data_IF_557310468121
#
_entry.id   IF_557310468121
#
_cell.length_a   1.000
_cell.length_b   1.000
_cell.length_c   1.000
_cell.angle_alpha   90.00
_cell.angle_beta   90.00
_cell.angle_gamma   90.00
#
_symmetry.space_group_name_H-M   'P 1'
#
loop_
_entity.id
_entity.type
_entity.pdbx_description
1 polymer ?
#
# COMPACT_ATOMS: atom_id res chain seq x y z
N UNK A 1 13.54 -65.17 -19.33
CA UNK A 1 14.98 -63.96 -19.17
C UNK A 1 14.06 -62.93 -20.46
N UNK A 2 13.90 -61.85 -20.01
CA UNK A 2 13.92 -60.95 -20.20
C UNK A 2 12.62 -60.04 -19.45
N UNK A 3 13.82 -58.45 -18.76
CA UNK A 3 13.32 -57.60 -17.95
C UNK A 3 13.32 -56.77 -18.79
N UNK A 4 12.23 -55.98 -18.73
CA UNK A 4 12.32 -54.38 -19.60
C UNK A 4 12.14 -53.59 -18.21
N UNK A 5 12.76 -52.35 -18.14
CA UNK A 5 12.96 -51.40 -17.38
C UNK A 5 12.18 -50.11 -17.79
N UNK A 6 11.31 -49.30 -17.15
CA UNK A 6 10.80 -48.51 -17.79
C UNK A 6 11.17 -47.03 -17.05
N UNK A 7 12.50 -46.16 -17.60
CA UNK A 7 13.27 -44.91 -16.90
C UNK A 7 11.88 -44.04 -17.10
N UNK A 8 11.20 -43.63 -16.49
CA UNK A 8 10.51 -42.70 -16.14
C UNK A 8 11.20 -41.49 -15.96
N UNK A 9 11.05 -40.36 -16.92
CA UNK A 9 11.94 -38.74 -16.69
C UNK A 9 11.16 -37.76 -16.26
N UNK A 10 10.40 -37.37 -15.15
CA UNK A 10 10.11 -36.28 -14.35
C UNK A 10 10.71 -35.26 -15.19
N UNK A 11 10.06 -34.53 -15.61
CA UNK A 11 10.23 -33.27 -16.10
C UNK A 11 10.30 -31.64 -15.26
N UNK A 12 10.94 -31.58 -14.82
CA UNK A 12 10.76 -30.53 -13.73
C UNK A 12 9.99 -29.50 -14.18
N UNK A 13 8.75 -28.70 -14.41
CA UNK A 13 8.34 -27.58 -14.65
C UNK A 13 8.56 -26.68 -14.21
N UNK A 14 9.34 -25.80 -14.36
CA UNK A 14 9.52 -24.61 -13.45
C UNK A 14 7.65 -23.65 -13.60
N UNK A 15 7.89 -23.10 -12.43
CA UNK A 15 6.14 -22.69 -12.05
C UNK A 15 6.87 -21.34 -12.10
N UNK A 16 6.29 -20.09 -13.01
CA UNK A 16 6.57 -18.77 -13.43
C UNK A 16 6.41 -18.18 -12.19
N UNK A 17 7.13 -17.71 -11.21
CA UNK A 17 7.15 -16.92 -10.23
C UNK A 17 5.17 -15.86 -10.02
N UNK A 18 4.63 -16.27 -9.18
CA UNK A 18 3.64 -16.25 -8.82
C UNK A 18 3.17 -14.22 -9.11
N UNK A 19 2.39 -13.83 -10.06
CA UNK A 19 2.08 -12.68 -10.63
C UNK A 19 0.71 -12.26 -9.38
N UNK A 20 1.24 -11.77 -7.66
CA UNK A 20 0.73 -11.24 -7.03
C UNK A 20 -0.60 -10.34 -7.76
N UNK A 21 -1.87 -10.74 -7.16
CA UNK A 21 -3.04 -10.16 -8.03
C UNK A 21 -2.58 -8.37 -7.57
N UNK A 22 -2.36 -7.36 -8.52
CA UNK A 22 -2.51 -6.59 -7.64
C UNK A 22 -3.49 -5.99 -6.99
N UNK A 23 -3.45 -5.74 -5.39
CA UNK A 23 -4.15 -5.47 -4.00
C UNK A 23 -5.40 -4.91 -4.75
N UNK A 24 -6.45 -5.34 -3.98
CA UNK A 24 -7.78 -4.74 -4.39
C UNK A 24 -7.43 -3.09 -4.17
N UNK A 25 -8.21 -2.08 -5.86
CA UNK A 25 -8.17 -1.13 -5.65
C UNK A 25 -8.40 0.20 -4.11
N UNK A 26 -7.34 -0.11 -3.66
CA UNK A 26 -7.64 1.17 -1.87
C UNK A 26 -6.96 2.06 -1.95
N UNK A 27 -6.71 2.81 -3.04
CA UNK A 27 -6.22 4.30 -3.01
C UNK A 27 -7.29 4.96 -4.12
N UNK A 28 -7.68 5.86 -3.43
CA UNK A 28 -8.97 7.07 -3.97
C UNK A 28 -8.65 8.22 -4.55
N UNK A 29 -7.11 8.49 -4.92
CA UNK A 29 -6.69 9.49 -5.29
C UNK A 29 -6.12 10.45 -4.22
N UNK A 30 -6.45 10.37 -3.06
CA UNK A 30 -6.27 10.92 -1.73
C UNK A 30 -5.67 10.08 -1.21
N UNK A 31 -6.39 9.63 -0.10
CA UNK A 31 -5.60 7.75 1.00
C UNK A 31 -6.46 6.63 0.98
N UNK A 32 -6.79 6.41 1.56
CA UNK A 32 -7.32 4.92 1.78
C UNK A 32 -9.08 5.44 1.25
N UNK A 33 -9.27 4.13 0.22
CA UNK A 33 -10.48 3.96 -0.40
C UNK A 33 -11.42 2.47 0.00
N UNK A 34 -12.50 3.39 1.27
CA UNK A 34 -13.14 2.33 2.00
C UNK A 34 -14.20 1.13 0.93
N UNK A 35 -13.94 0.28 0.85
CA UNK A 35 -14.36 -0.42 -0.05
C UNK A 35 -14.58 -1.56 0.50
N UNK A 36 -15.77 -2.95 0.49
CA UNK A 36 -16.05 -3.57 1.15
C UNK A 36 -15.02 -4.90 0.62
N UNK A 37 -14.90 -4.80 -0.75
CA UNK A 37 -13.73 -5.75 -1.37
C UNK A 37 -12.02 -5.64 -1.34
N UNK A 38 -12.14 -4.13 -0.62
CA UNK A 38 -11.07 -3.78 -0.35
C UNK A 38 -10.06 -4.83 0.47
N UNK A 39 -8.41 -4.36 0.44
CA UNK A 39 -7.37 -5.17 1.14
C UNK A 39 -7.54 -5.56 2.43
N UNK A 40 -7.20 -6.78 3.40
CA UNK A 40 -7.67 -6.67 5.12
C UNK A 40 -7.61 -5.77 5.70
N UNK A 41 -6.08 -4.72 5.21
CA UNK A 41 -5.68 -3.77 5.80
C UNK A 41 -6.93 -2.48 5.53
N UNK A 42 -7.43 -2.12 4.60
CA UNK A 42 -8.41 -1.49 4.27
C UNK A 42 -9.72 -2.16 5.08
N UNK A 43 -10.30 -2.90 4.94
CA UNK A 43 -11.55 -3.35 5.83
C UNK A 43 -11.53 -3.52 7.04
N UNK A 44 -10.29 -3.45 7.86
CA UNK A 44 -9.87 -3.20 8.69
C UNK A 44 -10.06 -1.57 9.19
N UNK A 45 -9.40 -0.80 8.53
CA UNK A 45 -9.76 0.95 8.70
C UNK A 45 -11.27 1.12 8.55
N UNK A 46 -11.93 1.02 8.00
CA UNK A 46 -13.02 0.85 7.68
C UNK A 46 -14.23 0.80 8.60
N UNK A 47 -14.12 -0.08 9.60
CA UNK A 47 -14.66 -0.59 10.37
C UNK A 47 -14.07 -0.31 12.16
N UNK A 48 -12.70 0.30 11.92
CA UNK A 48 -12.06 0.76 13.33
C UNK A 48 -12.46 2.00 13.18
N UNK A 49 -13.10 2.66 14.31
CA UNK A 49 -13.47 3.95 14.53
C UNK A 49 -12.49 5.19 14.80
N UNK A 50 -11.06 4.25 15.20
CA UNK A 50 -9.65 5.38 15.50
C UNK A 50 -8.94 5.31 14.27
N UNK A 51 -9.19 3.93 13.53
CA UNK A 51 -8.44 4.22 12.37
C UNK A 51 -8.59 4.78 11.00
N UNK A 52 -10.38 5.25 11.08
CA UNK A 52 -11.41 5.97 10.24
C UNK A 52 -10.57 7.42 10.80
N UNK A 53 -11.36 7.88 11.87
CA UNK A 53 -10.95 9.17 12.33
C UNK A 53 -9.23 9.36 11.77
N UNK A 54 -8.02 8.87 12.36
CA UNK A 54 -6.80 9.16 11.73
C UNK A 54 -6.78 9.08 9.75
N UNK A 55 -7.52 7.98 9.35
CA UNK A 55 -7.59 8.46 7.67
C UNK A 55 -8.46 10.02 7.63
N UNK A 56 -9.47 10.25 7.90
CA UNK A 56 -9.89 11.40 7.81
C UNK A 56 -8.92 12.61 8.21
N UNK A 57 -7.77 12.79 9.03
CA UNK A 57 -6.61 13.50 9.00
C UNK A 57 -5.79 13.18 7.99
N UNK A 58 -5.71 12.19 7.36
CA UNK A 58 -4.57 12.05 7.01
C UNK A 58 -4.95 12.79 5.27
N UNK A 59 -6.64 12.67 4.91
CA UNK A 59 -6.78 12.98 3.66
C UNK A 59 -6.93 14.60 3.82
N UNK A 60 -7.38 15.57 5.26
CA UNK A 60 -7.01 16.90 5.20
C UNK A 60 -5.64 17.13 5.00
N UNK A 61 -4.74 16.48 5.51
CA UNK A 61 -3.22 16.56 5.42
C UNK A 61 -3.03 16.86 3.83
N UNK A 62 -3.22 15.84 3.55
CA UNK A 62 -2.64 15.84 1.50
C UNK A 62 -3.83 16.59 1.11
N UNK A 63 -5.19 17.20 1.31
CA UNK A 63 -5.96 17.97 0.47
C UNK A 63 -5.02 19.41 0.49
N UNK A 64 -4.20 19.75 1.92
CA UNK A 64 -3.89 21.05 2.43
C UNK A 64 -2.62 21.45 0.95
N UNK A 65 -1.66 20.08 1.38
CA UNK A 65 -0.32 20.03 0.57
C UNK A 65 -0.47 20.05 -0.98
N UNK A 66 -1.95 19.79 -1.60
CA UNK A 66 -2.47 19.50 -2.81
C UNK A 66 -3.00 20.95 -3.46
N UNK A 67 -3.30 21.52 -2.48
CA UNK A 67 -3.88 23.03 -2.99
C UNK A 67 -3.30 24.13 -2.33
N UNK A 68 -1.98 23.70 -1.95
CA UNK A 68 -0.77 24.80 -1.74
C UNK A 68 -0.24 25.22 -3.17
N UNK A 69 -0.31 26.46 -3.00
CA UNK A 69 0.01 27.43 -3.75
C UNK A 69 1.42 27.49 -4.22
N UNK A 70 2.36 27.18 -2.67
CA UNK A 70 3.93 26.90 -3.11
C UNK A 70 4.15 25.82 -4.00
N UNK A 71 3.50 24.62 -4.03
CA UNK A 71 4.04 23.75 -4.66
C UNK A 71 4.04 23.85 -6.58
N UNK A 72 4.39 22.95 -7.02
CA UNK A 72 4.63 22.98 -8.33
C UNK A 72 3.61 21.61 -8.48
N UNK A 73 3.40 21.75 -10.03
CA UNK A 73 2.81 21.04 -10.54
C UNK A 73 3.29 19.21 -10.46
N UNK A 74 4.86 19.32 -10.41
CA UNK A 74 5.80 17.69 -10.78
C UNK A 74 5.60 17.16 -9.01
N UNK A 75 5.15 17.90 -8.28
CA UNK A 75 5.49 18.29 -6.75
C UNK A 75 3.91 17.55 -6.59
N UNK A 76 3.36 18.28 -6.91
CA UNK A 76 1.11 17.61 -6.69
C UNK A 76 1.52 16.00 -7.25
N UNK A 77 2.31 16.00 -8.39
CA UNK A 77 1.89 14.11 -9.02
C UNK A 77 2.69 13.60 -8.00
N UNK A 78 3.94 14.23 -7.40
CA UNK A 78 5.14 13.39 -6.87
C UNK A 78 4.21 13.13 -5.31
N UNK A 79 3.34 14.02 -4.70
CA UNK A 79 2.67 13.63 -3.59
C UNK A 79 1.73 12.51 -3.62
N UNK A 80 0.87 12.58 -5.08
CA UNK A 80 -0.05 11.46 -5.02
C UNK A 80 0.23 10.43 -5.06
N UNK A 81 1.78 9.91 -6.13
CA UNK A 81 2.17 8.92 -6.07
C UNK A 81 2.95 8.39 -5.34
N UNK A 82 3.35 9.02 -4.28
CA UNK A 82 3.83 9.15 -2.53
C UNK A 82 3.18 8.67 -2.08
N UNK A 83 1.60 8.81 -1.97
CA UNK A 83 0.51 8.18 -0.94
C UNK A 83 0.05 7.35 -1.41
N UNK A 84 -0.08 6.86 -3.12
CA UNK A 84 -0.59 5.72 -3.59
C UNK A 84 0.83 4.57 -3.09
N UNK A 85 1.84 4.40 -3.03
CA UNK A 85 2.56 3.61 -2.62
C UNK A 85 2.36 3.56 -1.28
N UNK A 86 2.67 4.37 -0.25
CA UNK A 86 1.89 4.29 1.33
C UNK A 86 0.95 3.61 1.38
N UNK A 87 -0.45 3.62 0.63
CA UNK A 87 -1.60 3.04 0.61
C UNK A 87 -1.09 0.95 0.37
N UNK A 88 -0.55 1.35 -0.78
CA UNK A 88 -0.10 0.12 -1.35
C UNK A 88 0.90 -1.00 -0.19
N UNK A 89 1.97 -0.14 0.72
CA UNK A 89 2.47 -0.57 1.73
C UNK A 89 2.07 -0.87 2.76
N UNK A 90 1.09 -0.25 3.49
CA UNK A 90 0.09 -0.37 4.26
C UNK A 90 -0.61 -1.67 4.30
N UNK A 91 -0.92 -1.88 3.09
CA UNK A 91 -2.02 -2.86 2.72
C UNK A 91 -1.29 -4.36 3.06
N UNK A 92 0.04 -4.42 3.27
CA UNK A 92 0.57 -5.46 3.46
C UNK A 92 1.29 -5.89 5.09
N UNK A 93 0.38 -5.05 5.94
CA UNK A 93 0.77 -5.26 7.29
C UNK A 93 -0.34 -6.44 7.62
N UNK A 94 -0.97 -7.25 6.71
CA UNK A 94 -0.76 -8.86 7.04
C UNK A 94 0.38 -9.61 7.07
N UNK A 95 1.48 -9.16 6.62
CA UNK A 95 2.68 -9.60 6.28
C UNK A 95 3.38 -9.45 7.80
N UNK A 96 3.11 -8.41 8.66
CA UNK A 96 4.15 -8.16 9.64
C UNK A 96 3.99 -8.86 10.98
N UNK A 97 4.99 -9.34 11.53
CA UNK A 97 5.20 -9.89 12.87
C UNK A 97 4.48 -9.32 13.86
N UNK A 98 3.70 -8.34 13.76
CA UNK A 98 2.87 -7.29 14.86
C UNK A 98 1.61 -7.27 14.33
N UNK A 99 0.34 -7.39 15.90
CA UNK A 99 -0.56 -7.22 15.39
C UNK A 99 -1.39 -6.22 14.09
N UNK A 100 -1.95 -6.88 13.11
CA UNK A 100 -2.13 -5.86 11.86
C UNK A 100 -2.67 -5.03 12.68
N UNK A 101 -3.79 -4.52 13.10
CA UNK A 101 -4.15 -2.95 13.83
C UNK A 101 -3.00 -2.30 13.94
N UNK A 102 -2.01 -2.78 14.69
CA UNK A 102 -1.16 -2.30 15.15
C UNK A 102 0.23 -1.51 13.99
N UNK A 103 0.35 -2.86 13.15
CA UNK A 103 0.73 -2.17 11.79
C UNK A 103 0.27 -0.80 11.36
N UNK A 104 -1.07 -1.52 11.10
CA UNK A 104 -2.03 -0.49 10.34
C UNK A 104 -2.00 0.92 10.88
N UNK A 105 -2.15 1.20 12.19
CA UNK A 105 -2.40 2.61 12.65
C UNK A 105 -1.04 3.15 12.97
N UNK A 106 0.07 2.52 13.36
CA UNK A 106 1.56 3.00 13.38
C UNK A 106 2.28 3.73 11.69
N UNK A 107 1.50 2.51 10.65
CA UNK A 107 1.59 3.01 9.39
C UNK A 107 1.23 4.68 9.18
N UNK A 108 -0.33 4.66 9.40
CA UNK A 108 -1.04 6.02 9.67
C UNK A 108 -0.31 7.08 10.01
N UNK A 109 0.21 6.90 11.41
CA UNK A 109 0.61 8.02 12.41
C UNK A 109 1.85 8.58 11.69
N UNK A 110 2.55 7.75 10.61
CA UNK A 110 4.24 8.02 10.47
C UNK A 110 3.66 8.87 8.96
N UNK A 111 2.61 7.77 8.33
CA UNK A 111 2.43 9.07 6.86
C UNK A 111 1.59 10.71 7.30
N UNK A 112 0.60 10.65 8.26
CA UNK A 112 0.00 12.00 9.14
C UNK A 112 1.50 12.50 9.13
N UNK A 113 2.32 12.44 10.11
CA UNK A 113 3.41 13.23 10.19
C UNK A 113 4.43 13.34 9.28
N UNK A 114 4.60 12.97 8.12
CA UNK A 114 5.14 13.11 6.97
C UNK A 114 4.69 13.94 6.34
N UNK A 115 3.00 13.76 6.21
CA UNK A 115 2.23 15.32 5.76
C UNK A 115 2.26 16.58 5.96
N UNK A 116 2.15 16.26 7.52
CA UNK A 116 2.41 17.43 8.63
C UNK A 116 3.15 18.39 8.23
N UNK A 117 4.73 17.53 8.24
CA UNK A 117 6.21 18.31 8.31
C UNK A 117 6.76 18.44 6.96
N UNK A 118 6.13 18.26 5.97
CA UNK A 118 6.52 17.55 4.48
C UNK A 118 7.98 17.65 4.52
N UNK A 119 8.45 17.43 5.10
CA UNK A 119 10.11 16.46 5.21
C UNK A 119 10.14 14.76 4.63
N UNK A 120 10.77 14.52 3.53
CA UNK A 120 11.27 13.60 3.05
C UNK A 120 10.05 12.85 2.13
N UNK A 121 10.41 12.74 0.95
CA UNK A 121 10.74 12.23 -0.28
C UNK A 121 10.45 13.57 -1.67
N UNK A 122 11.60 14.24 -1.86
CA UNK A 122 12.17 15.08 -3.11
C UNK A 122 13.38 14.82 -2.73
N UNK A 123 13.91 13.37 -3.52
CA UNK A 123 14.85 14.37 -5.67
C UNK A 123 13.93 14.05 -5.81
N UNK A 124 13.68 15.05 -7.00
CA UNK A 124 13.30 14.51 -8.42
C UNK A 124 14.85 14.35 -9.08
N UNK A 125 14.84 13.52 -9.13
CA UNK A 125 16.27 13.04 -9.98
C UNK A 125 16.16 13.03 -11.70
N UNK A 126 16.81 13.63 -11.86
CA UNK A 126 16.77 14.27 -13.57
C UNK A 126 16.56 12.75 -14.69
#
# INVERSE_FOLDING_TARGET
>A
MKAVSFVASTVLGALPAGAIPPPPDSFDGETIHCHPAGSAATVLICRDAELTALDGELRAAFRRLQNDASFTEAQREALVENQRRWVESMDQCWRAQERMRDCVKRSQKRRLQHLQTWEAVSPVKP
#
